data_IF_127861317861
#
_entry.id   IF_127861317861
#
_cell.length_a   1.000
_cell.length_b   1.000
_cell.length_c   1.000
_cell.angle_alpha   90.00
_cell.angle_beta   90.00
_cell.angle_gamma   90.00
#
_symmetry.space_group_name_H-M   'P 1'
#
loop_
_entity.id
_entity.type
_entity.pdbx_description
1 polymer ?
#
# COMPACT_ATOMS: atom_id res chain seq x y z
N UNK A 1 31.73 16.12 34.02
CA UNK A 1 32.89 15.45 34.41
C UNK A 1 33.94 15.64 32.81
N UNK A 2 35.34 15.36 34.02
CA UNK A 2 36.36 15.49 32.83
C UNK A 2 36.70 14.22 32.25
N UNK A 3 36.73 14.36 30.61
CA UNK A 3 37.15 13.35 30.05
C UNK A 3 38.28 13.25 29.64
N UNK A 4 39.39 12.55 29.70
CA UNK A 4 40.96 12.79 29.11
C UNK A 4 41.18 11.70 27.91
N UNK A 5 41.04 11.97 26.90
CA UNK A 5 41.51 11.29 25.38
C UNK A 5 42.77 10.65 25.87
N UNK A 6 42.85 9.27 25.63
CA UNK A 6 44.39 8.28 25.84
C UNK A 6 44.61 7.81 24.45
N UNK A 7 45.92 7.82 24.03
CA UNK A 7 46.34 7.50 23.05
C UNK A 7 45.56 6.26 22.70
N UNK A 8 44.91 5.98 21.46
CA UNK A 8 44.20 5.05 20.96
C UNK A 8 44.35 5.36 19.21
N UNK A 9 43.73 4.25 18.87
CA UNK A 9 43.62 4.24 17.01
C UNK A 9 43.07 4.95 16.22
N UNK A 10 41.65 4.65 16.77
CA UNK A 10 40.45 5.18 16.80
C UNK A 10 40.12 6.67 16.92
N UNK A 11 40.89 7.07 18.32
CA UNK A 11 40.55 8.08 18.73
C UNK A 11 39.28 8.60 19.47
N UNK A 12 39.00 9.61 19.96
CA UNK A 12 37.70 10.13 20.68
C UNK A 12 37.35 11.56 20.19
N UNK A 13 36.16 10.97 19.82
CA UNK A 13 35.24 12.51 19.64
C UNK A 13 34.33 12.89 20.69
N UNK A 14 34.07 14.52 20.83
CA UNK A 14 33.12 15.03 21.76
C UNK A 14 32.21 15.45 20.71
N UNK A 15 30.83 15.38 20.91
CA UNK A 15 30.34 16.42 20.01
C UNK A 15 30.87 16.10 18.58
N UNK A 16 30.99 17.02 17.87
CA UNK A 16 31.90 16.93 16.54
C UNK A 16 33.16 17.03 16.13
N UNK A 17 33.77 17.13 17.59
CA UNK A 17 35.15 17.54 17.55
C UNK A 17 35.80 16.30 18.37
N UNK A 18 37.03 16.39 17.43
CA UNK A 18 37.77 14.77 17.99
C UNK A 18 39.13 16.11 18.96
N UNK A 19 39.03 14.98 19.69
CA UNK A 19 39.89 15.13 20.76
C UNK A 19 41.70 14.66 20.54
N UNK A 20 42.44 15.33 20.61
CA UNK A 20 44.36 14.90 20.67
C UNK A 20 44.03 14.28 21.81
N UNK A 21 45.55 12.73 21.49
CA UNK A 21 45.60 12.16 22.63
C UNK A 21 46.18 12.95 23.61
N UNK A 22 46.22 12.80 24.71
CA UNK A 22 46.57 13.35 26.05
C UNK A 22 45.04 14.67 26.73
N UNK A 23 44.47 15.02 25.47
CA UNK A 23 43.55 16.58 25.72
C UNK A 23 42.57 15.92 26.40
N UNK A 24 42.40 16.95 27.38
CA UNK A 24 41.15 16.76 28.51
C UNK A 24 40.11 17.93 28.32
N UNK A 25 38.59 17.16 28.00
CA UNK A 25 37.77 17.92 27.83
C UNK A 25 36.33 17.50 28.56
N UNK A 26 35.62 19.06 29.00
CA UNK A 26 34.46 19.09 29.52
C UNK A 26 33.41 18.18 29.41
N UNK A 27 33.00 16.88 29.47
CA UNK A 27 31.51 16.73 29.31
C UNK A 27 31.25 17.27 29.95
N UNK A 28 30.14 17.94 29.01
CA UNK A 28 28.57 18.72 29.72
C UNK A 28 28.04 17.18 30.43
N UNK A 29 27.22 17.36 31.34
CA UNK A 29 26.13 16.52 32.11
C UNK A 29 24.95 16.16 30.83
N UNK A 30 24.38 15.35 30.31
CA UNK A 30 23.24 15.34 30.04
C UNK A 30 23.35 14.79 28.83
N UNK A 31 22.59 15.03 27.51
CA UNK A 31 22.21 14.53 26.54
C UNK A 31 23.30 14.68 25.55
N UNK A 32 24.94 15.07 25.64
CA UNK A 32 25.81 15.04 24.90
C UNK A 32 26.06 13.37 24.82
N UNK A 33 26.43 13.01 23.46
CA UNK A 33 27.00 11.75 23.25
C UNK A 33 28.76 12.25 22.70
N UNK A 34 29.53 11.55 23.43
CA UNK A 34 30.85 11.02 22.53
C UNK A 34 31.08 9.84 22.36
N UNK A 35 32.18 10.02 20.92
CA UNK A 35 32.26 8.56 20.15
C UNK A 35 33.42 8.29 20.57
N UNK A 36 33.98 7.05 20.72
CA UNK A 36 35.21 6.33 21.23
C UNK A 36 35.04 5.37 19.87
N UNK A 37 35.92 5.38 19.06
CA UNK A 37 35.73 4.42 17.67
C UNK A 37 34.66 4.49 17.21
N UNK A 38 34.33 3.17 16.76
CA UNK A 38 32.57 3.51 15.85
C UNK A 38 31.62 3.61 17.45
N UNK A 39 31.86 3.44 18.79
CA UNK A 39 31.07 3.53 19.52
C UNK A 39 30.55 4.69 20.13
N UNK A 40 29.62 5.12 19.90
CA UNK A 40 28.85 5.85 20.45
C UNK A 40 28.43 5.66 22.54
N UNK A 41 28.96 6.48 23.14
CA UNK A 41 28.61 6.44 24.33
C UNK A 41 28.03 7.54 24.93
N UNK A 42 27.67 7.62 26.28
CA UNK A 42 27.27 8.38 27.06
C UNK A 42 27.39 8.51 28.47
N UNK A 43 27.52 9.77 28.90
CA UNK A 43 27.98 9.61 30.21
C UNK A 43 26.84 10.19 30.71
N UNK A 44 26.24 9.42 32.41
CA UNK A 44 25.18 10.27 32.66
C UNK A 44 26.10 10.08 33.94
N UNK A 45 25.47 11.50 34.88
CA UNK A 45 25.99 11.66 36.20
C UNK A 45 25.04 11.22 37.29
N UNK A 46 25.47 10.87 38.95
CA UNK A 46 24.73 10.24 39.74
C UNK A 46 23.53 11.69 40.28
N UNK A 47 22.33 11.87 39.49
CA UNK A 47 21.47 12.86 40.25
C UNK A 47 20.90 13.56 39.32
N UNK A 48 21.42 13.08 37.74
CA UNK A 48 21.22 13.55 36.49
C UNK A 48 19.64 13.05 36.48
N UNK A 49 18.33 14.06 36.33
CA UNK A 49 17.05 13.94 35.95
C UNK A 49 16.90 13.33 34.87
N UNK A 50 16.31 11.84 34.91
CA UNK A 50 16.00 10.87 33.59
C UNK A 50 14.88 11.27 33.05
N UNK A 51 14.99 11.38 31.59
CA UNK A 51 13.68 11.62 31.18
C UNK A 51 12.71 10.02 31.23
N UNK A 52 11.31 10.89 31.63
CA UNK A 52 10.46 9.80 31.88
C UNK A 52 10.28 8.77 30.92
N UNK A 53 10.49 7.45 31.71
CA UNK A 53 10.29 6.26 30.97
C UNK A 53 9.07 6.00 30.42
N UNK A 54 9.34 5.98 28.91
CA UNK A 54 8.35 5.79 28.12
C UNK A 54 8.07 4.45 27.65
N UNK A 55 6.88 4.33 28.04
CA UNK A 55 6.37 2.59 27.99
C UNK A 55 6.61 2.11 26.19
N UNK A 56 7.08 1.38 26.27
CA UNK A 56 7.15 0.41 25.59
C UNK A 56 5.85 0.28 24.66
N UNK A 57 5.76 0.27 23.53
CA UNK A 57 4.27 0.45 22.46
C UNK A 57 4.17 -1.29 22.58
N UNK A 58 3.25 -1.37 23.60
CA UNK A 58 2.73 -2.90 23.85
C UNK A 58 2.06 -3.70 23.00
N UNK A 59 2.93 -4.83 22.84
CA UNK A 59 3.08 -5.59 21.82
C UNK A 59 1.72 -6.06 21.43
N UNK A 60 1.41 -6.45 19.84
CA UNK A 60 0.31 -6.60 19.58
C UNK A 60 -0.61 -7.47 20.50
N UNK A 61 -1.81 -8.13 20.59
CA UNK A 61 -1.76 -8.86 21.18
C UNK A 61 -2.48 -10.00 20.47
N UNK A 62 -1.74 -11.34 20.31
CA UNK A 62 -1.49 -12.13 19.55
C UNK A 62 -2.88 -13.24 19.07
N UNK A 63 -3.89 -13.12 20.18
CA UNK A 63 -5.58 -13.31 20.19
C UNK A 63 -5.99 -12.61 19.04
N UNK A 64 -5.70 -10.80 19.09
CA UNK A 64 -6.46 -10.01 18.55
C UNK A 64 -5.89 -9.91 17.32
N UNK A 65 -4.65 -10.21 16.70
CA UNK A 65 -4.17 -10.21 15.60
C UNK A 65 -4.57 -11.66 15.21
N UNK A 66 -4.92 -12.87 15.69
CA UNK A 66 -5.57 -14.07 14.95
C UNK A 66 -6.65 -14.01 14.57
N UNK A 67 -7.69 -13.07 15.10
CA UNK A 67 -8.88 -12.89 15.14
C UNK A 67 -9.13 -12.16 14.08
N UNK A 68 -8.37 -10.86 13.90
CA UNK A 68 -8.45 -10.10 12.63
C UNK A 68 -7.73 -10.86 11.08
N UNK A 69 -7.08 -11.75 11.75
CA UNK A 69 -6.24 -12.90 10.28
C UNK A 69 -7.56 -14.17 9.87
N UNK A 70 -8.23 -14.30 10.82
CA UNK A 70 -9.56 -15.16 10.51
C UNK A 70 -10.38 -14.30 9.77
N UNK A 71 -11.14 -13.04 10.34
CA UNK A 71 -11.45 -12.45 9.90
C UNK A 71 -11.42 -11.97 8.24
N UNK A 72 -9.81 -11.78 7.91
CA UNK A 72 -9.71 -11.36 6.57
C UNK A 72 -9.95 -12.53 5.73
N UNK A 73 -9.14 -13.85 6.64
CA UNK A 73 -9.56 -15.38 5.40
C UNK A 73 -10.57 -15.80 5.76
N UNK A 74 -11.71 -15.55 6.51
CA UNK A 74 -13.14 -15.91 6.15
C UNK A 74 -14.19 -14.90 5.66
N UNK A 75 -13.40 -13.56 4.90
CA UNK A 75 -13.93 -13.22 4.29
C UNK A 75 -13.49 -13.02 2.93
N UNK A 76 -12.31 -13.47 3.15
CA UNK A 76 -11.67 -13.88 1.35
C UNK A 76 -12.87 -15.01 0.72
N UNK A 77 -12.73 -16.01 2.18
CA UNK A 77 -13.24 -17.44 1.61
C UNK A 77 -15.31 -16.94 1.18
N UNK A 78 -15.82 -16.31 1.75
CA UNK A 78 -16.92 -15.84 1.58
C UNK A 78 -17.10 -14.85 0.42
N UNK A 79 -15.85 -14.18 0.05
CA UNK A 79 -15.99 -13.50 -1.59
C UNK A 79 -15.84 -14.30 -2.78
N UNK A 80 -14.90 -15.13 -1.97
CA UNK A 80 -15.02 -16.59 -3.28
C UNK A 80 -15.86 -17.50 -3.72
N UNK A 81 -16.44 -17.57 -2.52
CA UNK A 81 -17.82 -18.24 -2.32
C UNK A 81 -18.71 -17.60 -3.22
N UNK A 82 -18.90 -16.34 -3.29
CA UNK A 82 -20.21 -15.75 -4.07
C UNK A 82 -20.04 -15.36 -5.88
N UNK A 83 -18.15 -15.50 -5.77
CA UNK A 83 -17.84 -15.52 -7.38
C UNK A 83 -17.80 -17.04 -7.79
N UNK A 84 -17.84 -18.21 -7.20
CA UNK A 84 -17.34 -19.62 -7.58
C UNK A 84 -18.61 -19.88 -8.91
N UNK A 85 -18.59 -20.35 -9.46
CA UNK A 85 -19.85 -20.84 -10.41
C UNK A 85 -20.89 -22.17 -9.77
N UNK A 86 -21.93 -22.36 -10.02
CA UNK A 86 -22.45 -23.91 -9.36
C UNK A 86 -22.05 -24.79 -9.87
N UNK A 87 -21.65 -25.93 -9.24
CA UNK A 87 -20.78 -27.18 -9.73
C UNK A 87 -19.02 -27.41 -9.70
N UNK A 88 -18.81 -26.16 -8.89
CA UNK A 88 -17.27 -26.10 -8.60
C UNK A 88 -16.77 -27.19 -8.03
N UNK A 89 -15.49 -27.68 -8.72
CA UNK A 89 -14.71 -29.02 -7.30
C UNK A 89 -14.37 -28.23 -6.08
N UNK A 90 -14.44 -29.46 -5.78
CA UNK A 90 -14.06 -29.52 -4.08
C UNK A 90 -12.39 -28.83 -4.39
N UNK A 91 -11.95 -29.27 -5.46
CA UNK A 91 -10.06 -28.90 -5.69
C UNK A 91 -10.10 -27.38 -5.89
N UNK A 92 -11.41 -26.96 -5.92
CA UNK A 92 -11.09 -25.28 -6.99
C UNK A 92 -11.11 -24.20 -5.25
N UNK A 93 -11.45 -24.94 -3.98
CA UNK A 93 -11.80 -24.53 -2.53
C UNK A 93 -9.84 -24.72 -2.07
N UNK A 94 -8.73 -25.01 -2.81
CA UNK A 94 -7.76 -25.46 -2.30
C UNK A 94 -7.04 -24.34 -2.33
N UNK A 95 -7.28 -23.66 -3.20
CA UNK A 95 -6.63 -22.47 -3.64
C UNK A 95 -6.59 -21.39 -2.12
N UNK A 96 -8.10 -20.91 -2.52
CA UNK A 96 -8.51 -20.19 -1.30
C UNK A 96 -8.47 -20.88 0.33
N UNK A 97 -8.65 -21.54 0.38
CA UNK A 97 -8.51 -22.52 1.80
C UNK A 97 -7.14 -22.67 2.15
N UNK A 98 -6.12 -22.72 1.60
CA UNK A 98 -4.77 -22.97 2.10
C UNK A 98 -3.88 -22.13 1.43
N UNK A 99 -4.04 -21.64 -0.25
CA UNK A 99 -3.14 -20.02 -0.41
C UNK A 99 -2.99 -19.23 0.23
N UNK A 100 -3.98 -18.03 0.86
CA UNK A 100 -4.08 -17.44 1.40
C UNK A 100 -3.76 -17.71 3.06
N UNK A 101 -3.99 -18.68 3.73
CA UNK A 101 -2.85 -18.70 5.10
C UNK A 101 -1.46 -18.51 4.93
N UNK A 102 -1.05 -19.28 3.56
CA UNK A 102 0.23 -19.69 3.34
C UNK A 102 1.22 -18.45 2.73
N UNK A 103 0.25 -17.59 1.93
CA UNK A 103 0.54 -16.58 0.91
C UNK A 103 0.99 -15.45 2.69
N UNK A 104 -0.07 -14.96 3.39
CA UNK A 104 0.17 -14.27 4.37
C UNK A 104 1.03 -14.61 5.71
N UNK A 105 1.41 -16.11 5.78
CA UNK A 105 2.27 -16.50 6.27
C UNK A 105 3.92 -16.32 6.07
N UNK A 106 3.63 -16.90 4.81
CA UNK A 106 5.09 -16.59 3.89
C UNK A 106 5.84 -14.99 4.30
N UNK A 107 4.79 -14.26 3.62
CA UNK A 107 4.67 -12.65 3.54
C UNK A 107 5.43 -12.21 4.78
N UNK A 108 4.82 -12.64 6.08
CA UNK A 108 5.42 -12.01 7.68
C UNK A 108 6.65 -12.84 8.22
N UNK A 109 6.64 -14.07 7.05
CA UNK A 109 8.05 -14.11 7.69
C UNK A 109 8.92 -13.66 6.79
N UNK A 110 8.94 -13.32 5.05
CA UNK A 110 9.47 -12.06 4.72
C UNK A 110 9.93 -11.13 5.64
N UNK A 111 9.26 -10.47 6.00
CA UNK A 111 9.33 -9.33 6.72
C UNK A 111 10.03 -9.21 8.36
N UNK A 112 9.53 -10.49 9.14
CA UNK A 112 10.31 -10.86 10.43
C UNK A 112 11.40 -11.11 10.12
N UNK A 113 12.20 -11.54 8.37
CA UNK A 113 13.64 -12.10 8.66
C UNK A 113 14.24 -10.38 8.27
N UNK A 114 13.52 -9.72 7.57
CA UNK A 114 13.67 -8.41 7.14
C UNK A 114 14.74 -7.63 8.77
N UNK A 115 13.37 -7.81 9.54
CA UNK A 115 13.13 -6.60 10.82
C UNK A 115 14.84 -7.89 11.72
N UNK A 116 14.71 -9.33 11.60
CA UNK A 116 15.97 -10.21 12.27
C UNK A 116 16.78 -8.87 11.65
N UNK A 117 16.94 -8.84 9.95
CA UNK A 117 18.13 -8.19 9.52
C UNK A 117 18.83 -7.61 10.23
N UNK A 118 17.88 -6.68 10.25
CA UNK A 118 18.00 -4.88 10.58
C UNK A 118 17.83 -4.21 11.88
N UNK A 119 16.97 -5.10 12.75
CA UNK A 119 17.13 -5.21 13.86
C UNK A 119 17.92 -5.73 15.27
N UNK A 120 17.96 -7.20 14.86
CA UNK A 120 18.19 -8.07 15.49
C UNK A 120 17.18 -8.78 16.10
N UNK A 121 15.58 -8.51 15.70
CA UNK A 121 14.48 -9.30 16.26
C UNK A 121 13.79 -9.08 15.36
N UNK A 122 13.29 -11.00 15.45
CA UNK A 122 12.22 -11.14 14.64
C UNK A 122 10.99 -11.17 15.13
N UNK A 123 9.86 -10.67 14.54
CA UNK A 123 8.75 -9.68 14.88
C UNK A 123 7.89 -10.29 14.22
N UNK A 124 7.18 -11.65 13.87
CA UNK A 124 6.28 -12.39 13.04
C UNK A 124 4.52 -11.77 13.33
N UNK A 125 4.29 -11.80 14.76
CA UNK A 125 3.16 -11.27 15.15
C UNK A 125 3.06 -9.57 15.08
N UNK A 126 3.83 -8.70 15.21
CA UNK A 126 3.66 -7.37 14.84
C UNK A 126 3.55 -7.72 13.16
N UNK A 127 4.47 -7.89 12.63
CA UNK A 127 4.40 -8.12 10.73
C UNK A 127 2.92 -8.90 10.33
N UNK A 128 2.46 -10.04 11.04
CA UNK A 128 1.05 -9.99 10.60
C UNK A 128 -0.16 -9.33 11.06
N UNK A 129 -0.09 -8.93 12.19
CA UNK A 129 -1.01 -7.71 12.81
C UNK A 129 -1.27 -6.63 11.86
N UNK A 130 -0.10 -6.23 11.44
CA UNK A 130 -0.13 -4.76 10.16
C UNK A 130 -0.41 -5.35 8.87
N UNK A 131 0.04 -6.78 8.33
CA UNK A 131 -0.58 -7.04 7.23
C UNK A 131 -1.88 -7.60 7.05
N UNK A 132 -2.25 -8.07 8.23
CA UNK A 132 -3.93 -8.36 8.16
C UNK A 132 -5.17 -7.49 8.37
N UNK A 133 -4.60 -6.09 8.91
CA UNK A 133 -5.54 -5.09 9.10
C UNK A 133 -5.69 -4.30 7.88
N UNK A 134 -4.37 -4.66 7.18
CA UNK A 134 -3.98 -3.42 5.92
C UNK A 134 -5.09 -4.52 4.59
N UNK A 135 -4.77 -5.31 4.77
CA UNK A 135 -5.62 -6.24 3.70
C UNK A 135 -7.29 -6.49 4.19
N UNK A 136 -7.41 -6.99 5.24
CA UNK A 136 -9.10 -6.50 5.05
C UNK A 136 -9.24 -4.92 5.14
N UNK A 137 -8.48 -3.94 5.01
CA UNK A 137 -9.16 -2.69 4.92
C UNK A 137 -9.41 -2.41 3.74
N UNK A 138 -8.25 -3.41 2.70
CA UNK A 138 -8.18 -2.98 1.23
C UNK A 138 -9.09 -4.00 0.81
N UNK A 139 -9.92 -5.18 1.34
CA UNK A 139 -10.75 -6.32 0.62
C UNK A 139 -12.16 -5.85 0.90
N UNK A 140 -12.13 -5.11 2.59
CA UNK A 140 -13.19 -4.63 2.57
C UNK A 140 -13.70 -3.16 2.22
N UNK A 141 -12.89 -2.39 1.37
CA UNK A 141 -12.72 -1.59 0.44
C UNK A 141 -13.50 -1.54 -0.54
N UNK A 142 -12.50 -2.57 -1.26
CA UNK A 142 -12.59 -3.03 -2.88
C UNK A 142 -13.99 -3.89 -3.15
N UNK A 143 -14.71 -4.69 -1.95
CA UNK A 143 -15.94 -4.58 -1.77
C UNK A 143 -16.98 -3.68 -1.71
N UNK A 144 -17.10 -2.86 -0.24
CA UNK A 144 -18.18 -2.00 0.27
C UNK A 144 -18.35 -0.66 -0.76
N UNK A 145 -16.72 -0.18 -1.57
CA UNK A 145 -17.36 1.13 -2.38
C UNK A 145 -17.73 0.80 -3.77
N UNK A 146 -17.54 -0.19 -4.69
CA UNK A 146 -18.70 -1.06 -5.93
C UNK A 146 -20.23 -0.86 -5.36
N UNK A 147 -20.32 -1.80 -4.47
CA UNK A 147 -21.52 -2.02 -3.81
C UNK A 147 -22.46 -0.17 -3.43
N UNK A 148 -21.55 0.35 -2.70
CA UNK A 148 -22.32 1.80 -2.38
C UNK A 148 -22.77 2.60 -3.53
N UNK A 149 -21.37 2.18 -4.32
CA UNK A 149 -21.92 3.17 -6.00
C UNK A 149 -23.22 2.61 -6.52
N UNK A 150 -23.18 1.14 -6.78
CA UNK A 150 -24.39 0.67 -7.03
C UNK A 150 -25.69 0.81 -6.26
N UNK A 151 -25.91 1.24 -5.10
CA UNK A 151 -26.44 1.20 -4.24
C UNK A 151 -26.99 2.54 -4.06
N UNK A 152 -26.31 3.71 -4.69
CA UNK A 152 -26.71 5.42 -4.69
C UNK A 152 -26.31 5.50 -6.07
N UNK A 153 -26.25 4.53 -6.95
CA UNK A 153 -26.33 5.17 -8.97
C UNK A 153 -25.37 6.47 -8.46
N UNK A 154 -24.20 6.28 -7.77
CA UNK A 154 -22.63 7.19 -7.89
C UNK A 154 -21.82 6.45 -8.60
N UNK A 155 -21.17 6.78 -9.86
CA UNK A 155 -20.71 5.64 -10.39
C UNK A 155 -19.19 6.48 -9.96
N UNK A 156 -18.92 8.15 -9.53
CA UNK A 156 -17.47 8.08 -9.15
C UNK A 156 -16.90 7.25 -7.96
N UNK A 157 -17.63 6.69 -6.93
CA UNK A 157 -17.06 6.32 -6.18
C UNK A 157 -16.89 4.62 -6.88
N UNK A 158 -17.05 3.86 -7.52
CA UNK A 158 -16.58 2.69 -8.28
C UNK A 158 -15.52 3.09 -9.21
N UNK A 159 -15.27 4.04 -9.57
CA UNK A 159 -14.02 4.98 -10.02
C UNK A 159 -12.96 5.24 -9.11
N UNK A 160 -13.15 5.48 -8.24
CA UNK A 160 -12.30 5.41 -7.18
C UNK A 160 -11.74 4.56 -6.61
N UNK A 161 -12.33 3.43 -6.46
CA UNK A 161 -11.88 2.22 -5.40
C UNK A 161 -10.51 1.36 -5.50
N UNK A 162 -9.92 1.51 -6.93
CA UNK A 162 -8.87 0.96 -7.00
C UNK A 162 -7.25 1.82 -6.05
N UNK A 163 -7.97 2.95 -6.45
CA UNK A 163 -7.45 4.32 -5.72
C UNK A 163 -7.28 3.50 -4.63
N UNK A 164 -8.55 3.68 -3.69
CA UNK A 164 -8.67 4.03 -2.43
C UNK A 164 -7.76 2.42 -1.67
N UNK A 165 -8.29 0.83 -2.56
CA UNK A 165 -7.83 -0.01 -2.78
C UNK A 165 -5.82 0.18 -2.50
N UNK A 166 -5.33 0.87 -3.46
CA UNK A 166 -3.78 0.95 -3.43
C UNK A 166 -3.57 1.71 -2.04
N UNK A 167 -4.35 2.68 -1.70
CA UNK A 167 -4.11 3.44 -0.96
C UNK A 167 -4.05 2.73 0.86
N UNK A 168 -4.88 1.51 0.98
CA UNK A 168 -4.70 0.77 1.89
C UNK A 168 -3.48 -0.15 2.07
N UNK A 169 -3.06 -0.86 0.62
CA UNK A 169 -1.94 -1.10 0.52
C UNK A 169 -0.45 -0.67 1.03
N UNK A 170 -0.81 0.31 0.20
CA UNK A 170 1.01 1.09 0.37
C UNK A 170 0.34 1.79 1.84
N UNK A 171 -0.50 1.85 2.87
CA UNK A 171 -0.34 2.42 4.02
C UNK A 171 0.26 0.89 4.80
N UNK A 172 -0.37 -0.33 4.48
CA UNK A 172 -0.10 -1.50 5.11
C UNK A 172 1.58 -1.34 4.90
N UNK A 173 2.19 -0.94 3.42
CA UNK A 173 3.80 -1.74 3.19
C UNK A 173 4.54 -0.54 3.93
N UNK A 174 3.65 1.13 4.36
CA UNK A 174 4.60 2.01 4.80
C UNK A 174 4.59 1.28 6.52
N UNK A 175 3.53 0.43 6.52
CA UNK A 175 3.68 0.01 8.27
C UNK A 175 4.71 -1.09 8.70
N UNK A 176 4.59 -2.33 7.26
CA UNK A 176 5.37 -2.96 7.49
C UNK A 176 7.33 -2.31 7.67
N UNK A 177 7.24 -1.50 6.68
CA UNK A 177 8.85 -0.96 6.67
C UNK A 177 8.83 -0.35 7.95
N UNK A 178 7.97 0.50 8.37
CA UNK A 178 8.39 1.62 10.07
C UNK A 178 8.52 0.00 10.70
N UNK A 179 8.38 -1.00 11.16
CA UNK A 179 8.50 -2.20 12.25
C UNK A 179 10.27 -2.67 11.51
N UNK A 180 10.35 -2.50 10.62
CA UNK A 180 11.94 -2.86 10.18
C UNK A 180 12.85 -1.88 10.32
N UNK A 181 12.40 -0.71 10.28
CA UNK A 181 13.41 0.31 10.22
C UNK A 181 12.60 1.50 11.17
N UNK A 182 12.91 1.47 12.29
CA UNK A 182 11.77 2.44 13.42
C UNK A 182 12.19 3.82 13.74
N UNK A 183 13.97 3.42 13.09
CA UNK A 183 14.39 5.19 13.12
C UNK A 183 14.27 5.96 12.27
N UNK A 184 13.79 5.52 10.98
CA UNK A 184 13.14 6.33 9.55
C UNK A 184 11.87 6.58 9.31
N UNK A 185 11.37 6.11 10.32
CA UNK A 185 9.55 6.51 10.60
C UNK A 185 8.60 7.90 9.49
N UNK A 186 9.77 9.21 9.56
CA UNK A 186 9.13 10.09 8.56
C UNK A 186 9.76 10.07 7.33
N UNK A 187 10.80 9.82 6.97
CA UNK A 187 11.19 9.92 5.79
C UNK A 187 10.83 8.13 5.14
N UNK A 188 10.27 6.91 5.35
CA UNK A 188 9.24 5.93 5.17
C UNK A 188 8.12 6.68 4.93
N UNK A 189 7.60 7.06 5.84
CA UNK A 189 6.00 7.62 5.07
C UNK A 189 6.06 8.91 4.21
N UNK A 190 7.27 9.79 4.06
CA UNK A 190 7.17 10.36 2.93
C UNK A 190 7.17 9.83 1.46
N UNK A 191 8.47 8.74 1.41
CA UNK A 191 8.99 8.03 0.54
C UNK A 191 7.38 7.27 -0.07
N UNK A 192 6.70 6.80 0.77
CA UNK A 192 5.73 5.90 1.09
C UNK A 192 4.78 6.41 0.13
N UNK A 193 4.33 7.72 0.51
CA UNK A 193 2.79 8.12 -0.03
C UNK A 193 3.17 9.31 -1.14
N UNK A 194 4.79 9.59 -1.13
CA UNK A 194 4.98 10.25 -2.54
C UNK A 194 5.18 9.55 -3.51
N UNK A 195 5.89 8.05 -3.36
CA UNK A 195 5.74 6.81 -4.35
C UNK A 195 4.25 6.81 -4.58
N UNK A 196 3.52 6.67 -3.93
CA UNK A 196 2.27 6.77 -4.68
C UNK A 196 1.42 7.35 -5.15
N UNK A 197 1.71 8.50 -4.75
CA UNK A 197 1.21 9.82 -5.66
C UNK A 197 1.59 9.56 -7.10
N UNK A 198 3.01 9.72 -6.78
CA UNK A 198 3.71 9.25 -8.58
C UNK A 198 3.56 8.20 -9.46
N UNK A 199 3.25 6.93 -8.75
CA UNK A 199 2.50 6.18 -8.91
C UNK A 199 1.17 5.97 -9.64
N UNK A 200 0.41 6.62 -9.08
CA UNK A 200 -0.58 7.25 -9.28
C UNK A 200 -1.20 8.05 -10.45
N UNK A 201 -0.29 8.75 -10.31
CA UNK A 201 -0.45 9.59 -11.75
C UNK A 201 0.12 9.00 -12.63
N UNK A 202 1.35 8.43 -12.66
CA UNK A 202 1.72 7.31 -13.55
C UNK A 202 0.73 7.03 -14.35
N UNK A 203 0.21 5.73 -13.52
CA UNK A 203 -1.15 5.29 -14.04
C UNK A 203 -1.86 5.79 -15.26
N UNK A 204 -2.34 6.97 -14.00
CA UNK A 204 -4.07 7.82 -15.09
C UNK A 204 -3.12 7.59 -16.04
N UNK A 205 -1.47 8.64 -16.38
CA UNK A 205 -1.12 9.75 -17.37
C UNK A 205 -1.42 7.91 -18.86
N UNK A 206 -0.62 7.16 -18.29
CA UNK A 206 -0.51 5.48 -19.12
C UNK A 206 -2.54 5.10 -19.28
N UNK A 207 -3.16 5.63 -18.59
CA UNK A 207 -4.54 4.86 -18.93
C UNK A 207 -5.47 6.34 -19.90
N UNK A 208 -4.91 7.61 -19.87
CA UNK A 208 -5.06 8.64 -20.48
C UNK A 208 -4.57 7.83 -22.01
N UNK A 209 -3.31 8.10 -21.80
CA UNK A 209 -2.77 7.66 -23.58
C UNK A 209 -3.26 6.55 -23.97
N UNK A 210 -3.50 5.55 -23.53
CA UNK A 210 -4.06 4.40 -23.92
C UNK A 210 -5.45 4.28 -24.52
N UNK A 211 -6.30 4.89 -23.84
CA UNK A 211 -7.52 4.54 -23.47
C UNK A 211 -8.79 5.88 -23.95
N UNK A 212 -7.77 7.36 -23.69
CA UNK A 212 -8.32 8.35 -24.19
C UNK A 212 -9.18 8.94 -22.38
N UNK A 213 -8.90 8.25 -21.05
CA UNK A 213 -9.65 8.22 -20.52
C UNK A 213 -9.01 8.19 -19.34
N UNK A 214 -9.26 9.10 -18.25
CA UNK A 214 -8.88 9.41 -16.72
C UNK A 214 -8.45 8.21 -16.13
N UNK A 215 -9.74 6.95 -15.76
CA UNK A 215 -10.10 6.41 -15.09
C UNK A 215 -10.56 4.86 -15.93
N UNK A 216 -10.28 3.60 -15.71
CA UNK A 216 -10.74 2.77 -16.02
C UNK A 216 -12.50 2.53 -16.25
N UNK A 217 -12.94 1.63 -17.11
CA UNK A 217 -14.41 1.18 -17.05
C UNK A 217 -14.49 0.66 -16.33
N UNK A 218 -15.99 1.07 -15.16
CA UNK A 218 -16.70 0.46 -14.72
C UNK A 218 -16.97 -0.92 -14.34
N UNK A 219 -16.57 -1.81 -14.39
CA UNK A 219 -16.69 -3.73 -14.34
C UNK A 219 -17.61 -4.14 -13.22
N UNK A 220 -18.62 -4.16 -13.53
CA UNK A 220 -20.03 -4.94 -12.31
C UNK A 220 -20.21 -6.29 -12.54
N UNK A 221 -19.71 -6.78 -11.67
CA UNK A 221 -19.86 -8.64 -12.18
C UNK A 221 -20.84 -9.11 -11.60
N UNK A 222 -21.51 -8.42 -10.52
CA UNK A 222 -22.85 -8.92 -9.90
C UNK A 222 -23.79 -7.52 -9.56
N UNK A 223 -24.81 -7.58 -9.75
CA UNK A 223 -25.75 -5.99 -9.82
C UNK A 223 -26.39 -6.51 -8.05
N UNK A 224 -26.72 -5.61 -7.29
CA UNK A 224 -27.47 -5.83 -5.98
C UNK A 224 -28.68 -6.22 -6.45
N UNK A 225 -29.30 -6.80 -5.29
CA UNK A 225 -30.92 -7.17 -5.63
C UNK A 225 -31.53 -5.99 -5.75
N UNK A 226 -32.80 -5.92 -6.93
CA UNK A 226 -33.44 -4.32 -6.78
C UNK A 226 -34.06 -3.88 -5.55
N UNK A 227 -34.01 -4.69 -4.89
CA UNK A 227 -34.78 -4.24 -3.52
C UNK A 227 -33.90 -3.65 -2.63
N UNK A 228 -32.49 -3.48 -2.92
CA UNK A 228 -31.75 -2.65 -2.14
C UNK A 228 -31.33 -1.40 -2.98
N UNK A 229 -31.83 -1.51 -4.23
CA UNK A 229 -31.37 -0.17 -4.76
C UNK A 229 -32.02 0.93 -3.96
N UNK A 230 -30.97 2.34 -3.65
CA UNK A 230 -31.48 3.45 -3.02
C UNK A 230 -32.06 4.62 -4.48
N UNK A 231 -31.42 4.11 -5.55
CA UNK A 231 -31.96 5.08 -6.33
C UNK A 231 -33.07 4.56 -6.57
N UNK A 232 -33.72 5.45 -7.56
CA UNK A 232 -35.11 5.64 -8.18
C UNK A 232 -35.51 4.56 -9.36
N UNK A 233 -36.22 3.65 -9.98
CA UNK A 233 -36.25 2.90 -11.11
C UNK A 233 -36.44 3.37 -11.82
N UNK A 234 -35.77 3.36 -13.23
CA UNK A 234 -36.06 4.01 -14.19
C UNK A 234 -37.35 3.54 -15.29
N UNK A 235 -38.17 3.64 -15.88
CA UNK A 235 -39.26 3.06 -16.29
C UNK A 235 -38.77 2.45 -17.69
N UNK A 236 -38.95 1.60 -18.25
CA UNK A 236 -38.39 0.88 -19.54
C UNK A 236 -38.27 2.26 -20.74
N UNK A 237 -39.45 2.71 -20.85
CA UNK A 237 -39.55 3.71 -21.61
C UNK A 237 -38.46 5.18 -21.57
N UNK A 238 -38.40 5.52 -20.39
CA UNK A 238 -37.16 6.25 -19.72
C UNK A 238 -35.78 6.00 -20.04
N UNK A 239 -35.49 4.27 -20.06
CA UNK A 239 -34.61 3.86 -20.58
C UNK A 239 -34.16 3.86 -21.96
N UNK A 240 -35.01 3.47 -22.58
CA UNK A 240 -35.10 3.56 -24.29
C UNK A 240 -34.12 4.82 -24.53
N UNK A 241 -35.40 6.04 -24.20
CA UNK A 241 -34.66 7.40 -24.44
C UNK A 241 -34.27 7.89 -24.43
N UNK A 242 -33.35 7.80 -22.92
CA UNK A 242 -32.00 7.84 -22.26
C UNK A 242 -30.95 6.95 -23.42
N UNK A 243 -31.46 5.84 -24.19
CA UNK A 243 -30.34 5.21 -24.67
C UNK A 243 -30.04 5.84 -26.25
N UNK A 244 -31.68 6.32 -26.45
CA UNK A 244 -31.40 7.08 -27.72
C UNK A 244 -30.41 8.29 -27.91
N UNK A 245 -30.29 8.96 -26.67
CA UNK A 245 -29.11 10.09 -26.57
C UNK A 245 -28.02 9.33 -26.56
N UNK A 246 -27.41 8.20 -26.72
CA UNK A 246 -26.18 7.84 -26.86
C UNK A 246 -26.00 7.49 -28.23
N UNK A 247 -27.15 7.33 -29.13
CA UNK A 247 -26.70 7.07 -30.45
C UNK A 247 -25.61 8.37 -30.97
N UNK A 248 -25.79 9.45 -31.18
CA UNK A 248 -25.19 10.39 -31.78
C UNK A 248 -23.70 10.12 -31.21
N UNK A 249 -23.12 10.10 -30.06
CA UNK A 249 -21.63 9.87 -29.50
C UNK A 249 -21.00 8.44 -30.12
N UNK A 250 -22.39 7.85 -29.99
CA UNK A 250 -21.93 6.46 -30.81
C UNK A 250 -21.37 6.43 -32.54
N UNK A 251 -22.22 7.00 -33.38
CA UNK A 251 -21.29 7.63 -34.16
C UNK A 251 -20.56 7.79 -34.74
N UNK A 252 -20.66 9.30 -33.95
CA UNK A 252 -19.05 10.12 -33.89
C UNK A 252 -17.82 9.12 -33.74
N UNK A 253 -18.01 8.04 -32.50
CA UNK A 253 -17.22 8.00 -32.29
C UNK A 253 -16.52 6.13 -33.75
N UNK A 254 -17.86 5.70 -34.00
CA UNK A 254 -17.89 4.89 -34.89
C UNK A 254 -16.97 5.38 -36.49
N UNK A 255 -17.44 6.88 -36.71
CA UNK A 255 -16.96 7.38 -37.84
C UNK A 255 -15.35 8.06 -37.25
N UNK A 256 -14.79 8.38 -36.16
CA UNK A 256 -13.59 8.74 -35.51
C UNK A 256 -12.67 7.19 -35.62
N UNK A 257 -12.89 5.84 -35.32
CA UNK A 257 -12.41 5.32 -35.76
C UNK A 257 -12.00 4.41 -36.79
N UNK A 258 -13.17 4.82 -37.62
CA UNK A 258 -12.81 4.62 -39.54
C UNK A 258 -12.46 5.33 -40.12
N UNK A 259 -12.17 6.58 -39.58
CA UNK A 259 -10.79 7.64 -40.08
C UNK A 259 -9.57 7.10 -39.69
N UNK A 260 -9.53 6.86 -38.58
CA UNK A 260 -8.14 6.19 -37.78
C UNK A 260 -7.69 5.08 -38.58
N UNK A 261 -8.41 4.07 -38.56
CA UNK A 261 -8.21 3.11 -39.45
C UNK A 261 -8.10 3.02 -41.15
N UNK A 262 -8.37 3.95 -41.94
CA UNK A 262 -8.50 4.19 -42.75
C UNK A 262 -6.94 5.42 -43.12
N UNK A 263 -6.44 6.22 -42.34
CA UNK A 263 -5.18 6.92 -42.55
C UNK A 263 -4.40 6.05 -42.05
N UNK A 264 -4.32 4.80 -41.03
CA UNK A 264 -3.76 3.54 -41.05
C UNK A 264 -3.12 2.30 -42.43
N UNK A 265 -4.23 2.85 -42.88
CA UNK A 265 -4.07 1.76 -44.19
C UNK A 265 -2.83 2.81 -44.95
N UNK A 266 -3.73 3.93 -45.58
CA UNK A 266 -2.43 5.03 -46.36
C UNK A 266 -1.34 5.38 -46.10
N UNK A 267 -0.84 4.76 -44.64
CA UNK A 267 0.69 4.81 -44.12
C UNK A 267 0.92 3.56 -44.13
N UNK A 268 0.06 2.68 -44.53
CA UNK A 268 1.11 1.31 -44.41
C UNK A 268 1.28 1.05 -46.20
N UNK A 269 0.43 1.68 -46.89
CA UNK A 269 0.46 1.66 -48.50
C UNK A 269 1.65 2.32 -48.86
N UNK A 270 1.50 3.80 -48.44
CA UNK A 270 2.97 4.32 -49.14
C UNK A 270 3.99 3.67 -48.31
N UNK A 271 4.68 3.02 -47.36
CA UNK A 271 5.94 2.46 -46.59
C UNK A 271 6.24 1.28 -48.14
N UNK A 272 4.94 0.52 -48.41
CA UNK A 272 5.48 -0.09 -49.80
C UNK A 272 6.24 0.33 -50.98
N UNK A 273 5.66 1.26 -51.39
CA UNK A 273 6.38 2.29 -52.01
C UNK A 273 7.65 2.68 -52.37
N UNK A 274 7.88 2.98 -51.09
CA UNK A 274 9.57 3.79 -51.17
C UNK A 274 10.59 2.64 -51.06
N UNK A 275 10.66 1.02 -51.17
CA UNK A 275 11.35 -0.03 -50.94
C UNK A 275 11.37 -0.73 -51.79
N UNK A 276 10.95 -0.18 -53.50
CA UNK A 276 11.65 -0.65 -54.54
C UNK A 276 12.43 0.49 -55.23
#
# INVERSE_FOLDING_TARGET
AELLALPSVNGVALARRRLAPGERAMAPGGDEDFVVGATRLRLRLAGEALAPERALARAPRRTMTLVIAALLWGWMLAAFAIQIDPGSRVSDWLLPLLGVPVALGSWCVLWGLASKLFQDRFDFWAHLAVAARGLLAAEVTGFVLPWAAALASAPLLSRVTPGAVALCIVAMLIGQARLVAPQHRRALRIVGWSGFVVGAAILMALNQQRHDRWFSELYVSALPPPTLLWSRPVTPDEFVRGAVALRAPLDAAVRAAERDAAAGRDADAGRDDEGE
#
